data_IF_852073289273
#
_entry.id   IF_852073289273
#
_cell.length_a   1.000
_cell.length_b   1.000
_cell.length_c   1.000
_cell.angle_alpha   90.00
_cell.angle_beta   90.00
_cell.angle_gamma   90.00
#
_symmetry.space_group_name_H-M   'P 1'
#
loop_
_entity.id
_entity.type
_entity.pdbx_description
1 polymer ?
#
# COMPACT_ATOMS: atom_id res chain seq x y z
N UNK A 1 -0.37 22.40 21.55
CA UNK A 1 -0.03 22.09 20.07
C UNK A 1 -1.05 20.79 19.56
N UNK A 2 -1.57 21.63 18.68
CA UNK A 2 -2.64 20.41 18.13
C UNK A 2 -2.56 19.96 16.54
N UNK A 3 -1.72 18.61 16.82
CA UNK A 3 -1.64 18.18 14.96
C UNK A 3 -2.58 17.32 14.71
N UNK A 4 -3.30 17.21 13.38
CA UNK A 4 -3.71 16.34 12.57
C UNK A 4 -3.04 15.98 11.19
N UNK A 5 -2.91 14.27 11.08
CA UNK A 5 -2.18 14.04 9.52
C UNK A 5 -3.15 13.23 9.48
N UNK A 6 -3.30 13.27 8.14
CA UNK A 6 -4.47 12.30 7.24
C UNK A 6 -3.60 11.89 5.79
N UNK A 7 -3.64 10.43 5.96
CA UNK A 7 -3.10 9.55 5.27
C UNK A 7 -3.50 8.70 4.59
N UNK A 8 -3.40 8.71 3.11
CA UNK A 8 -4.47 7.73 2.20
C UNK A 8 -4.09 6.50 2.97
N UNK A 9 -4.64 5.08 2.38
CA UNK A 9 -4.67 4.11 1.43
C UNK A 9 -3.64 4.26 0.57
N UNK A 10 -3.32 2.87 0.00
CA UNK A 10 -2.71 2.35 -1.68
C UNK A 10 -3.14 1.23 -2.43
N UNK A 11 -3.12 1.68 -3.25
CA UNK A 11 -3.05 -0.14 -4.19
C UNK A 11 -1.69 -0.05 -5.60
N UNK A 12 -1.24 -0.90 -4.94
CA UNK A 12 -0.22 -1.47 -5.98
C UNK A 12 -1.08 -1.94 -7.64
N UNK A 13 -0.39 -1.15 -8.45
CA UNK A 13 -1.21 -1.63 -10.06
C UNK A 13 -0.28 -2.84 -10.03
N UNK A 14 0.92 -2.60 -10.04
CA UNK A 14 1.61 -3.38 -10.98
C UNK A 14 3.17 -3.89 -9.91
N UNK A 15 4.32 -4.48 -9.55
CA UNK A 15 5.50 -4.39 -8.95
C UNK A 15 5.11 -4.91 -8.13
N UNK A 16 4.81 -5.82 -7.39
CA UNK A 16 4.66 -6.32 -5.61
C UNK A 16 5.76 -7.11 -5.52
N UNK A 17 6.64 -7.22 -4.34
CA UNK A 17 7.32 -7.96 -3.81
C UNK A 17 8.95 -7.42 -4.26
N UNK A 18 9.11 -6.17 -4.87
CA UNK A 18 10.20 -5.54 -5.78
C UNK A 18 10.80 -4.67 -4.94
N UNK A 19 10.16 -3.78 -3.72
CA UNK A 19 10.98 -2.72 -3.25
C UNK A 19 11.82 -2.99 -2.28
N UNK A 20 11.75 -4.32 -1.13
CA UNK A 20 12.79 -4.55 -0.38
C UNK A 20 14.01 -5.61 -1.33
N UNK A 21 13.96 -5.45 -2.93
CA UNK A 21 14.84 -5.85 -3.86
C UNK A 21 15.70 -4.69 -4.69
N UNK A 22 15.55 -3.43 -4.25
CA UNK A 22 15.28 -2.30 -5.45
C UNK A 22 14.85 -2.28 -6.95
N UNK A 23 13.91 -3.03 -7.39
CA UNK A 23 12.70 -2.98 -8.09
C UNK A 23 12.15 -1.73 -8.21
N UNK A 24 11.45 -2.13 -9.17
CA UNK A 24 10.61 -1.28 -9.44
C UNK A 24 8.96 -1.41 -9.06
N UNK A 25 7.58 -0.05 -8.95
CA UNK A 25 6.68 -0.36 -8.52
C UNK A 25 5.53 0.53 -9.41
N UNK A 26 4.63 0.53 -9.87
CA UNK A 26 3.51 1.16 -10.05
C UNK A 26 2.15 1.10 -9.05
N UNK A 27 2.01 2.28 -8.45
CA UNK A 27 1.19 2.43 -7.07
C UNK A 27 0.64 3.63 -7.32
N UNK A 28 -0.57 4.09 -6.53
CA UNK A 28 -1.16 5.11 -6.50
C UNK A 28 -2.01 5.70 -5.30
N UNK A 29 -2.36 6.31 -3.80
CA UNK A 29 -2.77 6.76 -3.08
C UNK A 29 -4.29 6.34 -3.55
N UNK A 30 -5.09 6.51 -2.31
CA UNK A 30 -6.55 6.18 -2.29
C UNK A 30 -7.34 7.17 -1.80
N UNK A 31 -8.64 7.68 -2.20
CA UNK A 31 -8.90 8.49 -1.07
C UNK A 31 -9.70 8.22 -0.13
N UNK A 32 -9.84 6.86 0.55
CA UNK A 32 -9.99 5.84 1.68
C UNK A 32 -8.72 6.63 2.71
N UNK A 33 -8.55 6.83 4.18
CA UNK A 33 -7.97 7.66 4.48
C UNK A 33 -8.46 7.27 5.91
N UNK A 34 -6.84 7.27 6.63
CA UNK A 34 -6.27 7.09 8.22
C UNK A 34 -6.43 8.78 8.91
N UNK A 35 -6.86 8.78 10.01
CA UNK A 35 -6.59 10.21 10.38
C UNK A 35 -6.30 10.26 12.03
N UNK A 36 -4.60 10.54 12.19
CA UNK A 36 -4.33 10.79 13.84
C UNK A 36 -4.34 12.23 14.02
N UNK A 37 -5.37 12.28 15.18
CA UNK A 37 -5.53 14.11 15.63
C UNK A 37 -4.21 13.52 17.23
N UNK A 38 -3.64 14.54 17.22
CA UNK A 38 -2.67 14.79 18.42
C UNK A 38 -3.23 15.96 19.25
N UNK A 39 -3.29 15.84 20.23
CA UNK A 39 -3.75 17.13 21.06
C UNK A 39 -2.70 17.38 22.07
N UNK A 40 -2.27 18.17 22.41
CA UNK A 40 -1.02 18.50 23.67
C UNK A 40 -1.36 18.49 25.06
N UNK A 41 -0.77 17.76 25.86
CA UNK A 41 -1.28 17.59 27.39
C UNK A 41 0.06 18.03 27.91
N UNK A 42 -0.24 18.59 29.59
CA UNK A 42 1.01 18.76 30.21
C UNK A 42 1.97 18.09 30.42
N UNK A 43 1.14 16.65 30.57
CA UNK A 43 1.86 15.79 31.32
C UNK A 43 1.48 14.23 30.48
N UNK A 44 2.09 13.43 30.08
CA UNK A 44 1.41 11.47 30.10
C UNK A 44 1.10 11.60 28.51
N UNK A 45 0.76 10.87 28.84
CA UNK A 45 0.19 10.22 26.94
C UNK A 45 -1.38 9.37 27.13
N UNK A 46 -2.16 9.85 26.61
CA UNK A 46 -3.21 9.37 26.34
C UNK A 46 -3.96 8.48 25.25
N UNK A 47 -4.44 7.56 24.55
CA UNK A 47 -4.86 6.61 23.29
C UNK A 47 -4.56 5.46 23.05
N UNK A 48 -4.47 4.66 22.00
CA UNK A 48 -4.61 3.16 21.91
C UNK A 48 -2.99 3.08 22.53
N UNK A 49 -2.65 2.14 22.91
CA UNK A 49 -1.84 1.58 23.45
C UNK A 49 -0.24 1.08 22.39
N UNK A 50 -1.02 0.85 21.25
CA UNK A 50 -0.10 0.80 20.10
C UNK A 50 0.44 2.04 19.72
N UNK A 51 -0.86 2.84 19.18
CA UNK A 51 -0.68 4.43 18.47
C UNK A 51 0.65 5.24 19.41
N UNK A 52 0.48 4.77 21.08
CA UNK A 52 1.18 5.72 22.14
C UNK A 52 2.87 5.01 22.18
N UNK A 53 2.84 3.70 21.42
CA UNK A 53 4.30 3.25 21.76
C UNK A 53 5.00 3.70 20.48
N UNK A 54 4.15 3.78 19.19
CA UNK A 54 4.49 4.49 18.24
C UNK A 54 4.83 5.47 18.23
N UNK A 55 3.99 6.52 18.42
CA UNK A 55 4.20 7.66 19.01
C UNK A 55 5.56 8.46 19.91
N UNK A 56 5.78 7.52 21.16
CA UNK A 56 6.92 8.15 22.03
C UNK A 56 8.36 7.32 21.50
N UNK A 57 8.24 6.12 20.36
CA UNK A 57 9.57 5.66 19.53
C UNK A 57 9.99 6.96 18.34
N UNK A 58 9.00 7.76 18.25
CA UNK A 58 9.10 8.64 16.68
C UNK A 58 9.59 9.82 17.63
N UNK A 59 9.39 10.07 18.94
CA UNK A 59 10.09 11.57 19.76
C UNK A 59 9.11 12.09 20.56
N UNK A 60 7.52 11.82 20.18
CA UNK A 60 6.45 12.73 20.35
C UNK A 60 6.30 13.26 21.82
N UNK A 61 5.91 14.58 21.95
CA UNK A 61 5.46 15.06 23.01
C UNK A 61 4.10 14.32 23.62
N UNK A 62 4.20 14.94 25.29
CA UNK A 62 3.07 14.35 25.96
C UNK A 62 1.84 15.02 25.39
N UNK A 63 0.76 13.60 24.84
CA UNK A 63 -0.11 13.58 23.92
C UNK A 63 -1.44 12.92 24.22
N UNK A 64 -2.51 13.72 23.74
CA UNK A 64 -3.84 12.85 23.50
C UNK A 64 -4.30 12.52 22.12
N UNK A 65 -3.93 10.93 22.02
CA UNK A 65 -3.90 10.66 20.49
C UNK A 65 -5.18 9.69 20.17
N UNK A 66 -5.77 10.45 19.29
CA UNK A 66 -7.19 9.62 18.52
C UNK A 66 -6.93 9.42 16.85
N UNK A 67 -7.27 7.96 16.88
CA UNK A 67 -6.97 7.51 15.20
C UNK A 67 -8.68 6.96 14.91
N UNK A 68 -8.60 7.84 13.86
CA UNK A 68 -9.66 7.38 12.63
C UNK A 68 -10.18 6.54 11.62
N UNK A 69 -10.15 5.67 11.09
CA UNK A 69 -9.74 5.28 9.90
C UNK A 69 -10.99 4.88 9.05
N UNK A 70 -10.67 4.68 7.71
CA UNK A 70 -11.92 4.17 6.86
C UNK A 70 -10.94 3.18 6.10
N UNK A 71 -9.60 3.37 6.19
CA UNK A 71 -9.10 2.25 5.86
C UNK A 71 -9.54 0.80 6.39
N UNK A 72 -9.76 -0.08 5.21
CA UNK A 72 -10.05 -1.50 6.03
C UNK A 72 -8.67 -1.88 6.84
N UNK A 73 -8.92 -2.62 8.05
CA UNK A 73 -7.69 -2.95 8.76
C UNK A 73 -7.51 -5.08 8.35
N UNK A 74 -6.21 -4.93 7.59
CA UNK A 74 -5.45 -6.19 7.86
C UNK A 74 -5.92 -6.42 6.34
N UNK A 75 -6.65 -6.16 5.77
CA UNK A 75 -6.60 -6.86 4.23
C UNK A 75 -5.68 -6.32 3.27
N UNK A 76 -4.59 -5.86 3.74
CA UNK A 76 -3.67 -5.22 2.37
C UNK A 76 -3.68 -3.92 1.96
N UNK A 77 -4.75 -3.20 2.42
CA UNK A 77 -4.25 -1.45 2.12
C UNK A 77 -3.61 -0.81 3.02
N UNK A 78 -2.47 -1.10 3.89
CA UNK A 78 -1.63 -0.68 4.22
C UNK A 78 -1.93 0.35 5.46
N UNK A 79 -2.73 -0.46 6.71
CA UNK A 79 -3.28 0.65 7.39
C UNK A 79 -2.50 0.60 8.40
N UNK A 80 -1.23 0.12 8.60
CA UNK A 80 -0.20 -0.35 9.41
C UNK A 80 1.21 0.71 8.67
N UNK A 81 1.46 0.93 7.59
CA UNK A 81 2.36 1.91 7.26
C UNK A 81 1.67 3.58 6.97
N UNK A 82 0.62 3.89 6.99
CA UNK A 82 -0.64 4.91 7.04
C UNK A 82 -0.53 5.47 8.61
N UNK A 83 -0.83 4.54 9.37
CA UNK A 83 -0.56 4.93 11.03
C UNK A 83 1.33 5.42 11.16
N UNK A 84 1.73 4.32 10.67
CA UNK A 84 3.29 5.24 11.25
C UNK A 84 3.31 6.35 10.30
N UNK A 85 3.28 6.54 9.10
CA UNK A 85 3.55 8.25 8.61
C UNK A 85 2.22 9.26 9.58
N UNK A 86 1.50 9.00 9.46
CA UNK A 86 0.48 9.82 10.59
C UNK A 86 0.90 10.36 11.81
N UNK A 87 1.80 9.08 12.78
CA UNK A 87 2.34 9.31 13.71
C UNK A 87 3.61 10.62 13.21
N UNK A 88 4.70 9.81 12.48
CA UNK A 88 5.71 10.68 11.85
C UNK A 88 5.36 11.90 11.59
N UNK A 89 4.73 12.31 10.89
CA UNK A 89 3.98 13.71 10.61
C UNK A 89 3.82 14.51 11.57
N UNK A 90 2.47 13.83 12.22
CA UNK A 90 2.10 14.88 13.50
C UNK A 90 3.34 15.44 14.83
N UNK A 91 4.38 14.24 14.84
CA UNK A 91 5.43 14.40 15.52
C UNK A 91 6.54 15.49 15.37
N UNK A 92 6.49 15.63 13.78
CA UNK A 92 7.73 16.66 13.45
C UNK A 92 7.07 17.38 12.52
N UNK A 93 5.68 17.38 12.33
CA UNK A 93 5.13 18.63 11.32
C UNK A 93 5.21 18.21 9.32
N UNK A 94 5.59 19.19 8.81
CA UNK A 94 5.48 19.11 7.32
C UNK A 94 7.15 18.80 7.23
N UNK A 95 6.89 17.23 6.17
CA UNK A 95 8.71 17.05 5.88
C UNK A 95 9.06 16.76 5.14
N UNK A 96 9.96 16.51 4.61
CA UNK A 96 10.40 16.09 3.24
C UNK A 96 9.63 14.69 2.68
N UNK A 97 9.33 14.60 2.04
CA UNK A 97 8.15 12.71 1.75
C UNK A 97 9.32 11.82 1.87
N UNK A 98 10.15 11.74 1.16
CA UNK A 98 11.29 10.82 1.34
C UNK A 98 11.53 10.65 2.96
N UNK A 99 12.16 11.34 3.78
CA UNK A 99 12.15 11.19 5.59
C UNK A 99 11.21 10.83 5.95
N UNK A 100 9.90 11.35 5.35
CA UNK A 100 8.43 10.88 6.10
C UNK A 100 8.70 9.25 6.09
N UNK A 101 8.87 8.95 4.84
CA UNK A 101 8.58 7.51 4.49
C UNK A 101 9.82 6.25 5.34
N UNK A 102 11.04 7.41 5.64
CA UNK A 102 12.02 6.23 5.98
C UNK A 102 11.65 6.38 7.22
N UNK A 103 11.45 7.33 7.90
CA UNK A 103 10.75 7.50 9.50
C UNK A 103 9.56 6.52 9.81
N UNK A 104 8.81 6.27 9.07
CA UNK A 104 7.42 5.43 9.25
C UNK A 104 7.94 3.86 8.70
N UNK A 105 8.86 3.90 8.38
CA UNK A 105 9.64 2.40 7.85
C UNK A 105 10.22 1.99 9.44
N UNK A 106 11.08 3.02 9.52
CA UNK A 106 11.87 2.28 11.18
C UNK A 106 10.64 2.07 11.84
N UNK A 107 9.65 2.97 12.34
CA UNK A 107 8.76 2.42 13.58
C UNK A 107 7.94 1.37 12.77
N UNK A 108 7.85 0.65 11.69
CA UNK A 108 7.43 -0.31 11.36
C UNK A 108 8.43 -1.63 12.02
N UNK A 109 9.73 -1.22 11.40
CA UNK A 109 10.57 -2.40 12.01
C UNK A 109 11.01 -2.10 13.59
N UNK A 110 10.36 -1.33 14.16
CA UNK A 110 11.01 -1.37 15.20
C UNK A 110 9.90 -1.69 16.19
N UNK A 111 8.72 -1.31 16.16
CA UNK A 111 7.31 -1.55 17.23
C UNK A 111 6.71 -2.33 16.91
N UNK A 112 6.00 -2.18 14.99
CA UNK A 112 5.26 -3.66 14.32
C UNK A 112 6.21 -4.73 14.65
N UNK A 113 7.43 -4.70 14.75
CA UNK A 113 8.20 -6.08 14.01
C UNK A 113 8.28 -6.42 12.50
N UNK A 114 7.67 -5.66 11.55
CA UNK A 114 6.96 -5.60 9.95
C UNK A 114 8.66 -5.60 9.64
N UNK A 115 9.03 -6.43 8.91
CA UNK A 115 10.03 -6.37 8.10
C UNK A 115 9.52 -5.78 6.35
N UNK A 116 8.62 -4.26 6.51
CA UNK A 116 8.63 -3.83 5.09
C UNK A 116 9.52 -3.00 4.13
N UNK A 117 9.51 -3.40 3.09
CA UNK A 117 9.85 -2.14 2.30
C UNK A 117 9.81 -0.67 2.22
N UNK A 118 9.56 -0.37 1.23
CA UNK A 118 9.18 1.36 1.17
C UNK A 118 8.12 1.76 0.21
N UNK A 119 7.46 0.28 -0.67
CA UNK A 119 6.20 0.54 -1.24
C UNK A 119 5.21 1.48 -0.62
N UNK A 120 4.71 0.70 0.22
CA UNK A 120 3.85 1.38 1.05
C UNK A 120 3.98 2.93 1.37
N UNK A 121 4.87 3.39 2.02
CA UNK A 121 4.92 4.47 2.78
C UNK A 121 5.16 5.52 1.21
N UNK A 122 5.81 5.41 0.02
CA UNK A 122 6.22 6.16 -0.95
C UNK A 122 4.70 6.22 -1.55
N UNK A 123 4.28 5.34 -1.65
CA UNK A 123 2.46 5.39 -2.71
C UNK A 123 1.81 6.15 -1.91
N UNK A 124 2.00 6.52 -0.53
CA UNK A 124 0.90 7.18 0.19
C UNK A 124 1.01 8.37 -0.02
N UNK A 125 2.95 8.90 0.21
CA UNK A 125 3.45 9.72 0.38
C UNK A 125 3.72 10.80 -1.26
N UNK A 126 3.71 9.89 -1.91
CA UNK A 126 3.59 10.59 -3.48
C UNK A 126 2.46 10.62 -4.32
N UNK A 127 1.78 10.81 -3.25
CA UNK A 127 -0.01 10.38 -4.22
C UNK A 127 -0.05 11.92 -4.94
N UNK A 128 -0.68 11.62 -6.01
CA UNK A 128 -0.79 12.38 -7.15
C UNK A 128 -2.41 12.61 -8.08
N UNK A 129 -3.12 13.28 -7.49
CA UNK A 129 -4.19 13.50 -8.11
C UNK A 129 -4.69 13.21 -9.62
N UNK A 130 -5.27 12.11 -10.07
CA UNK A 130 -5.48 11.63 -11.30
C UNK A 130 -4.21 10.56 -11.73
N UNK A 131 -3.04 10.51 -11.11
CA UNK A 131 -1.60 10.17 -11.22
C UNK A 131 -1.71 9.01 -10.33
N UNK A 132 -0.95 7.82 -11.02
CA UNK A 132 -0.29 6.79 -10.15
C UNK A 132 1.57 7.47 -10.14
N UNK A 133 2.23 6.76 -9.32
CA UNK A 133 3.45 6.94 -9.03
C UNK A 133 4.33 5.60 -9.17
N UNK A 134 5.63 5.86 -9.81
CA UNK A 134 6.47 4.55 -10.64
C UNK A 134 7.32 5.19 -9.46
N UNK A 135 7.66 4.26 -8.48
CA UNK A 135 8.54 3.98 -7.81
C UNK A 135 9.74 3.35 -8.34
N UNK A 136 10.53 3.98 -7.82
CA UNK A 136 12.00 3.41 -8.30
C UNK A 136 12.83 2.84 -7.24
N UNK A 137 13.01 1.80 -6.65
CA UNK A 137 13.52 1.11 -4.77
C UNK A 137 15.01 1.49 -4.64
N UNK A 138 15.47 1.41 -6.15
CA UNK A 138 17.13 1.45 -6.15
C UNK A 138 17.63 2.95 -6.18
N UNK A 139 16.83 3.60 -6.69
CA UNK A 139 17.02 4.92 -6.73
C UNK A 139 16.27 5.88 -5.88
N UNK A 140 15.73 5.31 -5.06
CA UNK A 140 14.54 6.01 -4.04
C UNK A 140 13.98 7.27 -4.71
N UNK A 141 13.33 7.10 -5.89
CA UNK A 141 12.77 8.18 -6.44
C UNK A 141 11.57 7.83 -7.09
N UNK A 142 10.38 8.95 -6.87
CA UNK A 142 8.81 8.75 -7.13
C UNK A 142 8.86 9.48 -8.54
N UNK A 143 8.72 8.83 -9.89
CA UNK A 143 8.10 9.73 -10.91
C UNK A 143 6.37 9.30 -11.06
N UNK A 144 5.61 10.58 -11.41
CA UNK A 144 4.40 10.83 -11.73
C UNK A 144 4.28 10.44 -12.92
N UNK A 145 3.16 9.50 -13.19
CA UNK A 145 2.78 8.61 -14.55
C UNK A 145 0.74 8.68 -14.60
N UNK A 146 0.77 9.53 -15.17
CA UNK A 146 -1.18 10.05 -15.08
C UNK A 146 -1.47 8.30 -15.91
N UNK A 147 -2.67 8.40 -14.54
CA UNK A 147 -3.61 6.90 -14.89
C UNK A 147 -4.66 7.14 -16.44
N UNK A 148 -4.17 6.43 -17.22
CA UNK A 148 -5.50 6.70 -18.63
C UNK A 148 -7.00 6.54 -17.88
N UNK A 149 -7.76 7.12 -18.58
CA UNK A 149 -9.13 7.05 -18.17
C UNK A 149 -9.94 5.66 -18.34
N UNK A 150 -9.17 4.83 -19.00
CA UNK A 150 -9.79 3.36 -19.44
C UNK A 150 -9.42 2.38 -18.49
N UNK A 151 -8.35 3.10 -17.24
CA UNK A 151 -7.93 2.12 -16.15
C UNK A 151 -9.31 2.19 -15.28
N UNK A 152 -9.73 0.87 -15.31
CA UNK A 152 -10.94 1.43 -13.79
C UNK A 152 -11.05 0.00 -12.95
N UNK A 153 -10.15 0.11 -12.00
CA UNK A 153 -9.65 -0.47 -10.63
C UNK A 153 -10.66 -0.98 -9.36
N UNK A 154 -10.99 -2.38 -9.16
CA UNK A 154 -12.13 -2.08 -8.13
C UNK A 154 -10.99 -3.45 -6.74
N UNK A 155 -11.49 -3.44 -5.96
CA UNK A 155 -11.00 -4.18 -4.40
C UNK A 155 -11.90 -5.36 -4.29
N UNK A 156 -11.68 -6.68 -4.66
CA UNK A 156 -12.27 -7.72 -3.96
C UNK A 156 -11.11 -8.15 -2.76
N UNK A 157 -11.79 -8.16 -1.06
CA UNK A 157 -11.53 -8.81 -0.13
C UNK A 157 -11.76 -10.62 -0.02
N UNK A 158 -10.57 -10.62 -0.11
CA UNK A 158 -10.57 -12.25 -0.16
C UNK A 158 -11.33 -13.21 1.24
N UNK A 159 -11.40 -12.36 2.00
CA UNK A 159 -12.00 -12.86 3.79
C UNK A 159 -10.82 -13.95 3.89
N UNK A 160 -9.55 -13.99 3.56
CA UNK A 160 -8.41 -14.88 4.28
C UNK A 160 -7.73 -13.53 5.13
N UNK A 161 -7.77 -13.71 6.28
CA UNK A 161 -6.77 -12.51 6.90
C UNK A 161 -6.16 -13.21 8.10
N UNK A 162 -4.91 -13.93 7.68
CA UNK A 162 -3.89 -14.25 8.36
C UNK A 162 -2.94 -13.76 8.69
N UNK A 163 -2.60 -13.76 10.12
CA UNK A 163 -1.42 -12.81 11.00
C UNK A 163 -0.29 -13.28 10.21
N UNK A 164 0.20 -12.19 9.37
CA UNK A 164 1.71 -11.95 8.79
C UNK A 164 2.49 -12.54 10.00
N UNK A 165 2.84 -12.55 11.26
CA UNK A 165 3.33 -13.38 12.62
C UNK A 165 3.65 -14.49 12.29
N UNK A 166 2.70 -15.26 11.70
CA UNK A 166 2.62 -16.82 11.96
C UNK A 166 3.26 -17.54 10.54
N UNK A 167 3.16 -17.18 9.06
CA UNK A 167 3.63 -17.56 8.26
C UNK A 167 4.53 -16.45 7.61
N UNK A 168 5.74 -17.23 8.42
CA UNK A 168 7.29 -16.78 7.57
C UNK A 168 7.92 -16.38 6.74
N UNK A 169 7.86 -14.53 6.88
CA UNK A 169 8.52 -14.02 5.56
C UNK A 169 9.45 -14.02 5.46
N UNK A 170 10.25 -15.31 6.23
CA UNK A 170 11.31 -15.99 6.50
C UNK A 170 11.55 -17.56 6.40
N UNK A 171 10.25 -18.02 5.54
CA UNK A 171 10.19 -19.24 4.89
C UNK A 171 11.88 -18.98 3.59
N UNK A 172 12.88 -19.46 3.70
CA UNK A 172 14.15 -19.57 2.62
C UNK A 172 13.29 -19.08 1.33
N UNK A 173 13.02 -17.86 1.19
CA UNK A 173 12.71 -17.57 -0.39
C UNK A 173 13.53 -17.64 -1.05
N UNK A 174 13.60 -18.95 -1.93
CA UNK A 174 14.55 -19.55 -2.97
C UNK A 174 15.03 -17.58 -3.74
N UNK A 175 16.01 -17.61 -3.16
CA UNK A 175 17.32 -16.77 -4.09
C UNK A 175 17.28 -16.16 -5.14
N UNK A 176 16.99 -17.60 -5.58
CA UNK A 176 16.72 -17.82 -7.35
C UNK A 176 15.59 -17.39 -7.50
N UNK A 177 14.83 -17.68 -7.33
CA UNK A 177 13.38 -17.65 -7.68
C UNK A 177 12.55 -15.38 -7.14
N UNK A 178 13.39 -15.62 -6.18
CA UNK A 178 13.33 -13.97 -6.18
C UNK A 178 13.67 -13.37 -7.19
N UNK A 179 15.01 -13.36 -7.60
CA UNK A 179 15.62 -12.71 -8.77
C UNK A 179 15.10 -12.69 -9.85
N UNK A 180 14.17 -13.66 -10.62
CA UNK A 180 14.06 -14.10 -11.43
C UNK A 180 12.70 -13.44 -11.63
N UNK A 181 11.61 -13.25 -10.59
CA UNK A 181 10.37 -12.88 -10.04
C UNK A 181 10.93 -11.14 -10.10
N UNK A 182 11.68 -10.29 -9.66
CA UNK A 182 12.03 -9.21 -9.74
C UNK A 182 11.98 -8.56 -11.34
N UNK A 183 13.29 -9.20 -11.60
CA UNK A 183 13.25 -9.01 -13.11
C UNK A 183 12.17 -9.21 -14.16
N UNK A 184 11.18 -9.50 -13.98
CA UNK A 184 10.44 -10.17 -14.87
C UNK A 184 9.13 -8.99 -14.09
N UNK A 185 9.28 -8.85 -13.04
CA UNK A 185 7.98 -7.82 -12.31
C UNK A 185 8.29 -6.45 -12.73
N UNK A 186 9.64 -6.20 -13.05
CA UNK A 186 10.46 -4.33 -13.17
C UNK A 186 10.00 -4.71 -14.62
N UNK A 187 10.22 -6.04 -15.81
CA UNK A 187 9.19 -5.84 -17.20
C UNK A 187 8.54 -5.58 -17.14
N UNK A 188 7.69 -6.10 -16.41
CA UNK A 188 6.19 -6.12 -16.60
C UNK A 188 5.49 -4.57 -16.25
N UNK A 189 6.16 -4.28 -14.69
CA UNK A 189 6.21 -2.19 -14.75
C UNK A 189 6.60 -1.41 -15.85
N UNK A 190 7.45 -1.55 -16.41
CA UNK A 190 7.69 -0.98 -17.10
C UNK A 190 7.30 -0.58 -18.45
N UNK A 191 6.64 -2.20 -19.16
CA UNK A 191 5.71 -2.26 -19.87
C UNK A 191 4.03 -1.92 -19.57
N UNK A 192 3.71 -1.61 -18.25
CA UNK A 192 2.20 -1.31 -18.16
C UNK A 192 2.40 0.61 -17.88
N UNK A 193 3.58 1.00 -17.93
CA UNK A 193 3.44 2.66 -18.31
C UNK A 193 2.64 2.85 -19.31
N UNK A 194 2.71 2.45 -20.27
CA UNK A 194 2.65 2.91 -21.83
C UNK A 194 1.30 1.86 -22.16
N UNK A 195 0.91 1.32 -21.32
CA UNK A 195 -0.19 -0.13 -21.58
C UNK A 195 -1.80 0.68 -21.49
N UNK A 196 -3.08 0.32 -22.58
CA UNK A 196 -4.25 0.72 -22.31
C UNK A 196 -4.69 -0.48 -21.59
N UNK A 197 -6.24 -0.34 -21.31
CA UNK A 197 -6.04 -1.33 -20.09
C UNK A 197 -6.34 -2.94 -20.26
N UNK A 198 -6.68 -2.73 -21.53
CA UNK A 198 -6.72 -4.75 -22.34
C UNK A 198 -5.40 -4.93 -22.47
N UNK A 199 -4.10 -4.07 -22.77
CA UNK A 199 -2.82 -5.07 -22.30
C UNK A 199 -2.66 -4.87 -21.08
N UNK A 200 -2.58 -3.89 -20.21
CA UNK A 200 -2.36 -3.86 -18.56
C UNK A 200 -2.62 -5.40 -18.06
N UNK A 201 -4.19 -5.42 -18.85
CA UNK A 201 -4.98 -7.10 -17.71
C UNK A 201 -4.03 -8.34 -18.24
N UNK A 202 -3.30 -8.93 -18.85
CA UNK A 202 -2.72 -9.64 -18.94
C UNK A 202 -1.44 -9.62 -18.13
N UNK A 203 -1.12 -7.99 -18.17
CA UNK A 203 0.17 -8.16 -17.22
C UNK A 203 -0.31 -7.95 -16.12
N UNK A 204 -1.25 -8.41 -15.45
CA UNK A 204 -1.88 -8.22 -14.22
C UNK A 204 -1.65 -9.47 -13.72
N UNK A 205 -2.39 -10.43 -14.78
CA UNK A 205 -2.62 -11.72 -14.46
C UNK A 205 -1.14 -12.52 -15.13
N UNK A 206 -0.07 -11.68 -14.95
CA UNK A 206 0.99 -12.65 -15.30
C UNK A 206 1.97 -12.34 -14.16
N UNK A 207 1.59 -11.26 -13.80
CA UNK A 207 2.09 -10.47 -12.00
C UNK A 207 1.59 -11.76 -11.20
N UNK A 208 0.64 -12.06 -10.97
CA UNK A 208 0.07 -12.87 -10.26
C UNK A 208 0.12 -14.37 -10.25
N UNK A 209 0.47 -14.85 -11.71
CA UNK A 209 0.76 -16.37 -11.70
C UNK A 209 3.11 -16.55 -11.19
N UNK A 210 3.18 -15.02 -11.74
CA UNK A 210 4.12 -15.55 -10.97
C UNK A 210 4.03 -15.09 -9.63
N UNK A 211 3.76 -14.33 -8.87
CA UNK A 211 3.73 -15.12 -7.23
C UNK A 211 3.31 -16.32 -6.90
N UNK A 212 2.25 -16.49 -7.74
CA UNK A 212 1.89 -18.43 -7.27
C UNK A 212 3.43 -19.24 -7.15
N UNK A 213 4.23 -18.70 -8.67
CA UNK A 213 5.35 -19.84 -8.22
C UNK A 213 6.44 -19.79 -7.58
N UNK A 214 6.15 -18.54 -6.85
CA UNK A 214 6.89 -18.07 -5.49
C UNK A 214 6.77 -18.64 -4.04
N UNK A 215 5.47 -18.92 -4.37
CA UNK A 215 4.95 -19.69 -3.19
C UNK A 215 4.41 -18.50 -2.28
N UNK A 216 3.81 -17.50 -2.55
CA UNK A 216 3.50 -16.02 -1.76
C UNK A 216 2.35 -16.02 -2.15
N UNK A 217 1.08 -16.44 -2.81
CA UNK A 217 0.00 -16.69 -2.79
C UNK A 217 -0.75 -18.04 -1.86
N UNK A 218 -2.05 -18.41 -1.97
CA UNK A 218 -2.35 -19.75 -1.20
C UNK A 218 -3.69 -19.97 -2.30
N UNK A 219 -3.59 -21.64 -2.43
CA UNK A 219 -4.93 -22.06 -3.21
C UNK A 219 -6.36 -21.12 -3.52
N UNK A 220 -6.85 -21.01 -2.16
CA UNK A 220 -7.60 -20.47 -1.88
C UNK A 220 -8.22 -18.94 -2.61
N UNK A 221 -6.77 -18.21 -2.36
CA UNK A 221 -6.91 -16.61 -3.34
C UNK A 221 -7.02 -17.03 -4.76
N UNK A 222 -5.45 -17.76 -4.96
CA UNK A 222 -5.78 -18.35 -6.67
C UNK A 222 -6.78 -18.51 -7.28
N UNK A 223 -7.64 -19.52 -6.52
CA UNK A 223 -9.24 -19.56 -7.22
C UNK A 223 -9.70 -18.61 -7.37
N UNK A 224 -10.07 -17.56 -6.10
CA UNK A 224 -11.22 -16.07 -6.32
C UNK A 224 -10.07 -15.43 -7.66
N UNK A 225 -9.43 -15.30 -7.69
CA UNK A 225 -8.12 -14.62 -8.86
C UNK A 225 -8.28 -15.18 -10.27
N UNK A 226 -8.54 -16.41 -10.49
CA UNK A 226 -8.70 -17.20 -11.72
C UNK A 226 -10.22 -17.07 -11.75
N UNK A 227 -11.22 -17.05 -10.77
CA UNK A 227 -12.73 -16.87 -11.01
C UNK A 227 -12.94 -15.69 -11.68
N UNK A 228 -12.49 -14.65 -10.91
CA UNK A 228 -12.52 -13.04 -11.45
C UNK A 228 -11.58 -12.68 -12.79
N UNK A 229 -10.58 -13.12 -12.97
CA UNK A 229 -10.18 -13.25 -14.64
C UNK A 229 -10.90 -13.61 -15.94
N UNK A 230 -11.94 -14.89 -15.04
CA UNK A 230 -12.91 -15.58 -15.95
C UNK A 230 -14.29 -14.88 -16.25
N UNK A 231 -14.59 -13.41 -15.20
CA UNK A 231 -15.65 -13.07 -15.25
C UNK A 231 -16.12 -12.01 -16.53
N UNK A 232 -16.90 -12.18 -16.97
CA UNK A 232 -17.49 -11.14 -18.17
C UNK A 232 -17.03 -9.60 -17.96
N UNK A 233 -16.30 -9.06 -18.37
CA UNK A 233 -15.65 -7.39 -18.27
C UNK A 233 -15.04 -7.54 -17.41
N UNK A 234 -14.22 -8.20 -16.78
CA UNK A 234 -12.98 -8.08 -16.30
C UNK A 234 -11.92 -8.14 -17.07
N UNK A 235 -10.96 -7.16 -17.24
CA UNK A 235 -9.86 -7.70 -18.03
C UNK A 235 -8.32 -7.80 -17.41
N UNK A 236 -8.34 -7.83 -16.27
CA UNK A 236 -7.50 -8.65 -15.78
C UNK A 236 -7.48 -8.70 -14.17
N UNK A 237 -7.13 -9.30 -13.43
CA UNK A 237 -6.89 -9.84 -11.97
C UNK A 237 -5.77 -10.34 -10.91
N UNK A 238 -5.10 -9.99 -9.68
CA UNK A 238 -4.42 -10.24 -9.24
C UNK A 238 -4.54 -9.96 -7.67
N UNK A 239 -3.67 -10.62 -6.70
CA UNK A 239 -3.72 -10.02 -5.52
C UNK A 239 -2.70 -9.41 -5.18
N UNK A 240 -3.10 -8.44 -4.12
CA UNK A 240 -2.37 -6.73 -3.49
C UNK A 240 -2.04 -7.32 -2.36
N UNK A 241 -0.51 -6.75 -2.48
CA UNK A 241 0.07 -7.45 -0.88
C UNK A 241 0.60 -8.08 -0.28
N UNK A 242 1.74 -7.79 0.78
CA UNK A 242 2.43 -8.93 1.37
C UNK A 242 2.24 -10.29 0.93
N UNK A 243 1.25 -10.94 0.73
CA UNK A 243 0.88 -12.52 0.44
C UNK A 243 0.22 -12.83 0.99
N UNK A 244 -0.44 -14.12 0.85
CA UNK A 244 -0.99 -15.09 2.20
C UNK A 244 -2.45 -14.62 2.05
N UNK A 245 -3.21 -13.81 1.22
CA UNK A 245 -4.63 -13.26 1.70
C UNK A 245 -4.77 -12.04 1.25
N UNK A 246 -5.49 -11.24 1.80
CA UNK A 246 -5.69 -10.02 1.48
C UNK A 246 -6.88 -9.22 0.55
N UNK A 247 -6.06 -8.13 -0.25
CA UNK A 247 -6.85 -8.10 -1.65
C UNK A 247 -6.72 -8.86 -2.32
N UNK A 248 -7.24 -8.49 -3.62
CA UNK A 248 -7.41 -8.82 -5.02
C UNK A 248 -7.95 -7.56 -5.79
N UNK A 249 -6.74 -7.23 -6.25
CA UNK A 249 -6.89 -6.18 -7.49
C UNK A 249 -8.03 -6.54 -8.87
N UNK A 250 -8.79 -6.06 -9.36
CA UNK A 250 -9.77 -6.17 -10.28
C UNK A 250 -9.49 -4.85 -11.22
N UNK A 251 -8.75 -5.25 -12.77
CA UNK A 251 -9.31 -3.96 -13.91
C UNK A 251 -10.79 -4.33 -14.46
N UNK A 252 -11.31 -3.31 -14.67
CA UNK A 252 -12.98 -3.89 -15.40
C UNK A 252 -12.76 -2.93 -16.56
N UNK A 253 -13.84 -3.19 -17.45
CA UNK A 253 -14.20 -2.81 -18.87
C UNK A 253 -14.70 -1.57 -18.47
N UNK A 254 -15.84 -1.61 -17.51
CA UNK A 254 -17.03 -0.74 -17.10
C UNK A 254 -17.34 -0.64 -15.84
N UNK A 255 -17.31 0.47 -15.06
CA UNK A 255 -18.09 0.52 -13.66
C UNK A 255 -19.19 -0.42 -13.28
N UNK A 256 -20.02 -0.95 -14.46
CA UNK A 256 -20.93 -1.45 -14.55
C UNK A 256 -20.42 -3.08 -14.00
N UNK A 257 -19.44 -3.55 -14.58
CA UNK A 257 -18.97 -4.60 -14.13
C UNK A 257 -18.84 -4.82 -12.71
N UNK A 258 -19.24 -5.38 -11.96
CA UNK A 258 -19.29 -6.28 -10.44
C UNK A 258 -19.69 -4.91 -9.86
N UNK A 259 -20.97 -4.31 -10.27
CA UNK A 259 -21.50 -3.37 -9.69
C UNK A 259 -21.86 -2.73 -8.02
N UNK A 260 -21.32 -4.27 -7.13
CA UNK A 260 -21.46 -4.04 -5.90
C UNK A 260 -20.17 -3.38 -5.48
N UNK A 261 -19.05 -3.51 -6.01
CA UNK A 261 -17.68 -3.28 -5.75
C UNK A 261 -17.62 -1.86 -6.35
N UNK A 262 -17.19 -1.00 -5.28
CA UNK A 262 -16.32 0.31 -5.60
C UNK A 262 -15.25 0.89 -6.40
N UNK A 263 -15.27 1.60 -7.67
CA UNK A 263 -14.42 1.91 -8.39
C UNK A 263 -13.03 2.92 -7.84
N UNK A 264 -11.83 2.42 -7.37
CA UNK A 264 -10.72 3.36 -6.77
C UNK A 264 -10.24 4.58 -8.14
N UNK A 265 -10.00 5.47 -7.70
CA UNK A 265 -9.12 6.58 -8.72
C UNK A 265 -7.89 6.94 -7.59
N UNK A 266 -6.86 7.50 -8.37
CA UNK A 266 -5.97 7.73 -7.70
C UNK A 266 -6.27 9.37 -6.97
N UNK A 267 -5.64 9.61 -5.76
CA UNK A 267 -5.89 10.89 -4.56
C UNK A 267 -4.40 11.36 -4.42
N UNK A 268 -4.67 12.20 -3.82
CA UNK A 268 -3.88 13.47 -2.69
C UNK A 268 -2.65 12.65 -2.22
N UNK A 269 -1.51 12.54 -2.11
CA UNK A 269 -0.71 12.19 -0.88
C UNK A 269 -1.08 12.71 0.63
N UNK A 270 -0.36 12.00 1.76
CA UNK A 270 -0.53 12.29 3.02
C UNK A 270 0.05 13.54 3.35
N UNK A 271 -0.80 14.36 4.72
CA UNK A 271 -0.59 15.44 4.69
C UNK A 271 -0.59 15.48 6.29
N UNK A 272 -0.05 16.71 6.77
CA UNK A 272 -0.37 17.36 8.84
C UNK A 272 -0.63 18.46 8.45
N UNK A 273 -1.44 18.82 9.30
CA UNK A 273 -1.76 20.27 9.50
C UNK A 273 -1.64 20.48 10.96
N UNK A 274 -1.86 21.88 11.41
CA UNK A 274 -1.56 22.59 12.69
C UNK A 274 -3.25 22.94 12.31
N UNK A 275 -3.68 22.76 13.66
CA UNK A 275 -5.00 23.36 14.20
C UNK A 275 -4.86 24.22 15.25
N UNK A 276 -5.43 25.69 15.17
CA UNK A 276 -5.07 26.45 15.58
C UNK A 276 -6.51 26.38 15.87
N UNK A 277 -6.83 26.23 17.92
CA UNK A 277 -8.54 26.91 18.24
C UNK A 277 -8.30 28.00 18.73
#
# INVERSE_FOLDING_TARGET
>A
MHRRATIPARINIIGEHTDYAGGKSLAFATDVHLILDAKSLPTGFEGDPTVVELWQAAGGWPAHLSVTSSIPIGVGMSSSAALCLAVTLCVNGSMEPLAACKEAQRLEHEILKTPCGLLDQMAMMFGKEGSASLLDFTLLRSTTVPVPSDWMFKLVDSKIHRKLSQSSYSASVDSQLQTVHVDSENQRVERALNATARHLGPLLNASHASLQKRGVSLPEVDRQVELLQNTPGVIGARMMGGGFGGMILVLVESDDVLPELRTYSPSRGGFVEEIFE
#
